data_IF_742605887743
#
_entry.id   IF_742605887743
#
_cell.length_a   1.000
_cell.length_b   1.000
_cell.length_c   1.000
_cell.angle_alpha   90.00
_cell.angle_beta   90.00
_cell.angle_gamma   90.00
#
_symmetry.space_group_name_H-M   'P 1'
#
loop_
_entity.id
_entity.type
_entity.pdbx_description
1 polymer ?
#
# COMPACT_ATOMS: atom_id res chain seq x y z
N UNK A 1 17.96 -8.05 10.26
CA UNK A 1 17.25 -9.08 9.38
C UNK A 1 17.57 -7.60 7.75
N UNK A 2 18.09 -8.19 6.59
CA UNK A 2 17.76 -7.21 5.55
C UNK A 2 16.51 -6.64 5.54
N UNK A 3 15.90 -5.66 4.88
CA UNK A 3 14.83 -4.89 4.24
C UNK A 3 14.86 -4.96 3.16
N UNK A 4 14.35 -6.13 2.75
CA UNK A 4 14.49 -6.55 1.09
C UNK A 4 12.68 -6.24 0.61
N UNK A 5 12.58 -5.72 -0.62
CA UNK A 5 11.48 -5.46 -1.81
C UNK A 5 12.25 -6.23 -2.62
N UNK A 6 10.37 -7.06 -3.35
CA UNK A 6 10.44 -7.86 -4.48
C UNK A 6 9.01 -7.67 -4.84
N UNK A 7 9.08 -7.16 -5.76
CA UNK A 7 7.57 -6.90 -6.86
C UNK A 7 7.04 -7.81 -7.28
N UNK A 8 5.77 -8.56 -7.23
CA UNK A 8 5.08 -9.67 -7.43
C UNK A 8 5.36 -10.02 -8.94
N UNK A 9 5.26 -11.26 -9.22
CA UNK A 9 5.52 -11.54 -10.68
C UNK A 9 4.33 -12.43 -11.16
N UNK A 10 4.06 -12.62 -12.20
CA UNK A 10 3.54 -13.64 -12.40
C UNK A 10 4.13 -15.29 -11.91
N UNK A 11 2.96 -16.37 -11.56
CA UNK A 11 3.49 -17.66 -11.24
C UNK A 11 4.52 -18.06 -12.41
N UNK A 12 5.38 -18.60 -12.37
CA UNK A 12 6.22 -19.23 -13.36
C UNK A 12 5.54 -20.29 -13.79
N UNK A 13 5.84 -20.65 -15.27
CA UNK A 13 5.01 -21.53 -16.37
C UNK A 13 5.52 -22.55 -16.36
N UNK A 14 6.44 -22.90 -15.60
CA UNK A 14 6.91 -24.39 -15.25
C UNK A 14 5.71 -24.72 -14.44
N UNK A 15 5.04 -26.08 -14.82
CA UNK A 15 3.99 -26.83 -14.68
C UNK A 15 4.09 -27.71 -12.82
N UNK A 16 3.62 -27.62 -12.38
CA UNK A 16 3.41 -28.55 -10.99
C UNK A 16 4.34 -28.10 -9.42
N UNK A 17 5.00 -26.40 -10.02
CA UNK A 17 5.16 -25.22 -8.95
C UNK A 17 4.49 -24.50 -9.22
N UNK A 18 4.15 -23.98 -7.52
CA UNK A 18 4.08 -22.49 -7.20
C UNK A 18 5.08 -21.87 -5.99
N UNK A 19 5.03 -20.50 -6.61
CA UNK A 19 5.40 -19.97 -5.36
C UNK A 19 4.62 -18.84 -4.20
N UNK A 20 4.43 -18.92 -3.43
CA UNK A 20 4.00 -18.15 -2.52
C UNK A 20 5.15 -17.63 -1.15
N UNK A 21 3.92 -16.63 -1.02
CA UNK A 21 4.66 -16.00 0.83
C UNK A 21 5.70 -14.89 0.17
N UNK A 22 6.73 -14.44 0.99
CA UNK A 22 7.84 -13.57 0.65
C UNK A 22 8.76 -14.48 -0.47
N UNK A 23 8.99 -15.58 -0.99
CA UNK A 23 9.69 -16.36 -1.97
C UNK A 23 8.93 -15.62 -3.29
N UNK A 24 7.67 -15.34 -3.12
CA UNK A 24 7.28 -14.61 -4.31
C UNK A 24 6.86 -13.08 -4.67
N UNK A 25 7.09 -12.27 -2.87
CA UNK A 25 6.69 -11.25 -2.95
C UNK A 25 6.85 -10.53 -1.38
N UNK A 26 7.88 -9.83 -1.53
CA UNK A 26 8.52 -9.19 -0.35
C UNK A 26 8.01 -7.78 -0.22
N UNK A 27 8.21 -7.01 0.87
CA UNK A 27 7.62 -5.43 1.15
C UNK A 27 8.38 -4.80 2.51
N UNK A 28 8.31 -3.81 2.79
CA UNK A 28 9.10 -3.04 3.90
C UNK A 28 8.42 -3.94 5.22
N UNK A 29 8.86 -4.27 5.97
CA UNK A 29 8.41 -4.81 7.33
C UNK A 29 7.48 -3.97 8.26
N UNK A 30 7.37 -2.63 8.00
CA UNK A 30 6.93 -1.81 9.09
C UNK A 30 5.50 -1.76 9.60
N UNK A 31 4.79 -2.31 8.28
CA UNK A 31 3.24 -2.17 8.37
C UNK A 31 2.81 -3.67 8.80
N UNK A 32 3.97 -4.88 9.08
CA UNK A 32 4.14 -6.51 9.77
C UNK A 32 2.72 -6.91 8.46
N UNK A 33 2.63 -6.31 7.49
CA UNK A 33 1.74 -7.20 6.30
C UNK A 33 2.29 -8.16 6.03
N UNK A 34 3.49 -8.83 5.83
CA UNK A 34 3.44 -9.96 5.07
C UNK A 34 3.13 -11.01 5.43
N UNK A 35 2.49 -11.61 6.44
CA UNK A 35 1.47 -12.75 7.16
C UNK A 35 0.64 -12.81 6.68
N UNK A 36 -0.30 -11.22 6.53
CA UNK A 36 -1.60 -11.52 6.27
C UNK A 36 -1.18 -11.69 4.63
N UNK A 37 -0.42 -11.32 3.87
CA UNK A 37 -0.64 -11.37 2.51
C UNK A 37 -0.28 -13.24 1.89
N UNK A 38 0.67 -13.63 2.84
CA UNK A 38 0.76 -15.18 3.13
C UNK A 38 -0.33 -15.70 2.91
N UNK A 39 -1.08 -15.42 4.05
CA UNK A 39 -2.38 -16.13 4.44
C UNK A 39 -3.48 -16.26 3.65
N UNK A 40 -3.73 -14.72 3.45
CA UNK A 40 -4.78 -14.42 2.21
C UNK A 40 -4.25 -15.21 0.52
N UNK A 41 -3.11 -14.94 0.34
CA UNK A 41 -2.72 -15.55 -1.12
C UNK A 41 -2.76 -17.38 -0.92
N UNK A 42 -2.75 -17.92 0.81
CA UNK A 42 -3.28 -19.68 0.92
C UNK A 42 -5.22 -19.52 0.68
N UNK A 43 -5.73 -18.68 1.63
CA UNK A 43 -6.87 -19.26 1.36
C UNK A 43 -7.44 -19.01 -0.52
N UNK A 44 -7.28 -17.91 -1.29
CA UNK A 44 -7.02 -17.73 -2.51
C UNK A 44 -6.69 -19.16 -3.23
N UNK A 45 -5.72 -19.30 -3.09
CA UNK A 45 -5.44 -20.54 -3.64
C UNK A 45 -6.26 -21.92 -3.79
N UNK A 46 -6.25 -22.03 -2.12
CA UNK A 46 -6.90 -22.90 -1.47
C UNK A 46 -8.33 -23.16 -2.17
N UNK A 47 -9.31 -21.49 -2.63
CA UNK A 47 -10.64 -21.78 -3.19
C UNK A 47 -10.49 -21.83 -4.24
N UNK A 48 -9.04 -21.41 -5.28
CA UNK A 48 -9.20 -21.71 -6.63
C UNK A 48 -8.46 -23.21 -7.41
N UNK A 49 -8.11 -23.68 -6.54
CA UNK A 49 -7.51 -25.29 -6.28
C UNK A 49 -8.53 -26.03 -5.68
N UNK A 50 -9.63 -26.05 -5.12
CA UNK A 50 -10.30 -26.82 -4.22
C UNK A 50 -11.32 -28.11 -5.40
N UNK A 51 -10.97 -29.14 -5.25
CA UNK A 51 -10.84 -30.31 -5.76
C UNK A 51 -12.79 -30.16 -6.38
N UNK A 52 -13.65 -29.59 -6.07
CA UNK A 52 -14.88 -28.78 -6.80
C UNK A 52 -14.83 -27.98 -7.25
N UNK A 53 -13.29 -27.31 -7.77
CA UNK A 53 -13.24 -26.23 -8.83
C UNK A 53 -12.46 -27.04 -10.17
N UNK A 54 -11.37 -27.36 -9.50
CA UNK A 54 -10.19 -28.60 -10.31
C UNK A 54 -10.40 -30.07 -9.57
N UNK A 55 -10.65 -30.94 -10.67
CA UNK A 55 -10.85 -32.36 -9.50
C UNK A 55 -9.51 -32.94 -9.81
N UNK A 56 -9.16 -32.63 -11.05
CA UNK A 56 -7.47 -32.77 -11.24
C UNK A 56 -6.47 -31.89 -11.53
N UNK A 57 -5.58 -31.70 -10.23
CA UNK A 57 -4.30 -31.07 -10.45
C UNK A 57 -3.60 -31.12 -11.67
N UNK A 58 -3.28 -32.07 -12.42
CA UNK A 58 -2.86 -32.82 -13.21
C UNK A 58 -2.88 -32.20 -15.11
N UNK A 59 -4.26 -31.44 -14.76
CA UNK A 59 -4.97 -30.28 -15.93
C UNK A 59 -3.92 -29.17 -15.85
N UNK A 60 -2.82 -29.01 -16.31
CA UNK A 60 -1.65 -27.85 -16.29
C UNK A 60 -2.32 -26.37 -17.06
N UNK A 61 -3.53 -26.63 -17.91
CA UNK A 61 -4.34 -25.63 -18.19
C UNK A 61 -5.21 -25.12 -17.37
N UNK A 62 -6.05 -26.03 -16.82
CA UNK A 62 -7.11 -25.30 -15.70
C UNK A 62 -6.15 -24.48 -14.63
N UNK A 63 -5.29 -25.49 -14.29
CA UNK A 63 -4.68 -24.59 -13.32
C UNK A 63 -3.80 -23.59 -13.09
N UNK A 64 -3.26 -23.18 -14.73
CA UNK A 64 -3.34 -22.30 -14.85
C UNK A 64 -3.75 -20.57 -15.41
N UNK A 65 -5.19 -21.46 -15.62
CA UNK A 65 -6.35 -20.13 -15.94
C UNK A 65 -6.62 -19.99 -13.95
N UNK A 66 -6.29 -20.79 -13.41
CA UNK A 66 -7.16 -20.42 -11.76
C UNK A 66 -5.72 -19.53 -11.69
N UNK A 67 -4.31 -19.80 -11.88
CA UNK A 67 -3.27 -19.10 -11.53
C UNK A 67 -3.19 -17.29 -11.81
N UNK A 68 -3.78 -17.22 -13.25
CA UNK A 68 -4.50 -16.06 -13.66
C UNK A 68 -5.46 -15.35 -13.07
N UNK A 69 -6.33 -15.92 -12.27
CA UNK A 69 -7.14 -15.18 -11.49
C UNK A 69 -6.73 -14.94 -10.31
N UNK A 70 -5.51 -15.98 -9.52
CA UNK A 70 -5.28 -15.85 -8.53
C UNK A 70 -4.40 -14.00 -8.55
N UNK A 71 -3.45 -14.37 -9.56
CA UNK A 71 -2.63 -13.05 -9.90
C UNK A 71 -3.99 -11.49 -9.68
N UNK A 72 -4.85 -11.61 -10.61
CA UNK A 72 -5.68 -10.89 -10.48
C UNK A 72 -6.35 -10.36 -9.17
N UNK A 73 -6.50 -11.35 -8.40
CA UNK A 73 -7.62 -11.35 -7.16
C UNK A 73 -6.39 -10.61 -6.10
N UNK A 74 -5.56 -11.65 -5.81
CA UNK A 74 -4.29 -10.89 -4.62
C UNK A 74 -4.10 -9.79 -5.12
N UNK A 75 -3.90 -8.82 -6.04
CA UNK A 75 -4.08 -7.79 -6.97
C UNK A 75 -4.23 -6.37 -5.90
N UNK A 76 -5.95 -6.90 -5.62
CA UNK A 76 -6.21 -5.72 -4.75
C UNK A 76 -5.90 -5.47 -3.23
N UNK A 77 -5.26 -6.84 -2.36
CA UNK A 77 -4.89 -6.50 -0.92
C UNK A 77 -3.50 -6.48 -1.47
N UNK A 78 -2.62 -6.98 -1.87
CA UNK A 78 -1.17 -6.82 -2.16
C UNK A 78 -0.57 -5.52 -2.54
N UNK A 79 -1.48 -5.00 -3.39
CA UNK A 79 -1.19 -3.45 -3.62
C UNK A 79 -1.56 -2.05 -2.73
N UNK A 80 -2.33 -2.49 -1.98
CA UNK A 80 -2.57 -1.59 -0.57
C UNK A 80 -1.63 -2.01 0.21
N UNK A 81 -1.10 -3.12 0.99
CA UNK A 81 -0.23 -3.09 1.76
C UNK A 81 1.01 -2.83 1.11
N UNK A 82 1.64 -3.31 0.25
CA UNK A 82 2.99 -2.79 -0.13
C UNK A 82 3.03 -1.25 -0.71
N UNK A 83 2.28 -0.56 -1.10
CA UNK A 83 2.16 1.03 -1.54
C UNK A 83 1.95 1.65 -0.19
N UNK A 84 1.22 0.99 1.25
CA UNK A 84 0.81 1.81 2.40
C UNK A 84 2.38 1.13 3.22
N UNK A 85 2.95 0.60 3.35
CA UNK A 85 3.98 0.04 3.64
C UNK A 85 5.52 0.97 3.31
N UNK A 86 5.64 1.21 2.17
CA UNK A 86 5.99 2.25 1.32
C UNK A 86 6.31 3.45 1.66
N UNK A 87 5.12 4.18 1.76
CA UNK A 87 4.34 5.20 1.81
C UNK A 87 4.34 6.04 3.56
N UNK A 88 4.29 5.03 4.10
CA UNK A 88 4.39 5.25 5.86
C UNK A 88 6.23 5.03 5.90
N UNK A 89 6.67 4.07 5.58
CA UNK A 89 8.02 4.32 5.31
C UNK A 89 8.77 5.63 5.07
N UNK A 90 8.59 5.88 4.04
CA UNK A 90 9.00 7.34 3.15
C UNK A 90 8.47 8.63 4.15
N UNK A 91 7.30 8.52 4.62
CA UNK A 91 7.28 9.46 5.46
C UNK A 91 7.43 9.59 7.07
N UNK A 92 7.62 8.34 7.61
CA UNK A 92 8.25 7.99 8.69
C UNK A 92 9.94 8.53 9.01
N UNK A 93 10.50 7.76 7.67
CA UNK A 93 11.95 8.38 7.77
C UNK A 93 12.25 9.73 6.85
N UNK A 94 11.03 10.79 7.58
CA UNK A 94 11.12 12.18 6.15
C UNK A 94 12.48 12.87 7.09
N UNK A 95 13.59 13.27 5.81
CA UNK A 95 14.58 13.93 6.04
C UNK A 95 14.55 15.20 5.39
N UNK A 96 13.37 15.60 4.92
CA UNK A 96 12.88 16.26 3.75
C UNK A 96 12.53 17.51 4.26
N UNK A 97 12.02 18.58 4.04
CA UNK A 97 10.92 19.40 4.43
C UNK A 97 9.91 19.28 3.74
N UNK A 98 10.03 18.44 2.90
CA UNK A 98 8.22 18.47 2.05
C UNK A 98 7.73 17.33 2.77
N UNK A 99 8.73 15.93 3.21
CA UNK A 99 8.08 14.62 3.56
C UNK A 99 7.93 14.95 5.11
N UNK A 100 8.63 16.14 5.72
CA UNK A 100 7.92 16.69 7.11
C UNK A 100 6.81 17.33 7.44
N UNK A 101 6.58 18.28 5.80
CA UNK A 101 4.98 18.84 5.97
C UNK A 101 4.03 17.81 5.53
N UNK A 102 4.21 16.76 4.85
CA UNK A 102 3.61 15.42 4.96
C UNK A 102 3.23 14.57 5.82
N UNK A 103 4.16 14.85 7.26
CA UNK A 103 4.13 14.07 8.28
C UNK A 103 3.22 14.20 9.24
N UNK A 104 3.57 15.68 9.45
CA UNK A 104 2.57 16.72 10.44
C UNK A 104 1.07 16.19 9.68
N UNK A 105 1.04 16.48 8.18
CA UNK A 105 -0.88 16.20 7.76
C UNK A 105 -1.21 15.27 8.26
N UNK A 106 -0.37 13.85 8.25
CA UNK A 106 -0.79 12.31 8.28
C UNK A 106 -1.27 12.65 9.97
N UNK A 107 -0.66 12.89 10.94
CA UNK A 107 -0.43 12.83 12.40
C UNK A 107 -1.70 13.86 12.51
N UNK A 108 -1.99 15.03 11.78
CA UNK A 108 -2.94 15.90 11.91
C UNK A 108 -4.23 15.24 11.61
N UNK A 109 -4.47 14.74 10.41
CA UNK A 109 -5.68 13.71 9.61
C UNK A 109 -5.83 12.68 10.98
N UNK A 110 -4.91 11.84 11.43
CA UNK A 110 -5.36 11.01 12.27
C UNK A 110 -6.07 11.58 13.58
N UNK A 111 -5.62 12.67 14.23
CA UNK A 111 -5.86 13.50 15.14
C UNK A 111 -7.58 13.99 15.61
N UNK A 112 -7.65 14.09 13.91
CA UNK A 112 -9.06 14.32 13.63
C UNK A 112 -10.09 13.20 13.54
N UNK A 113 -9.57 12.16 14.13
CA UNK A 113 -10.77 10.83 13.66
C UNK A 113 -10.61 10.08 12.86
N UNK A 114 -9.90 10.09 11.55
CA UNK A 114 -9.84 8.86 10.38
C UNK A 114 -8.86 7.99 10.50
N UNK A 115 -8.44 7.65 11.72
CA UNK A 115 -7.54 6.63 11.29
C UNK A 115 -8.20 5.24 11.61
N UNK A 116 -9.41 5.08 11.60
CA UNK A 116 -9.75 3.60 11.43
C UNK A 116 -9.82 3.69 10.34
N UNK A 117 -10.05 4.16 9.37
CA UNK A 117 -9.79 3.04 7.51
C UNK A 117 -8.51 3.10 7.28
N UNK A 118 -7.60 3.82 7.61
CA UNK A 118 -5.89 3.53 7.40
C UNK A 118 -5.65 2.84 7.72
N UNK A 119 -6.22 2.37 9.66
CA UNK A 119 -5.76 1.22 10.15
C UNK A 119 -6.60 -0.06 9.59
N UNK A 120 -7.86 -0.12 9.40
CA UNK A 120 -8.27 -1.26 8.48
C UNK A 120 -7.53 -1.43 7.04
N UNK A 121 -6.95 -0.68 6.21
CA UNK A 121 -6.36 -1.06 5.29
C UNK A 121 -4.76 -1.70 5.40
N UNK A 122 -4.43 -1.07 6.59
CA UNK A 122 -2.82 -1.69 7.37
C UNK A 122 -3.31 -3.06 7.38
N UNK A 123 -4.26 -3.78 8.24
CA UNK A 123 -4.85 -5.04 8.87
C UNK A 123 -5.22 -5.66 7.69
N UNK A 124 -5.57 -5.17 6.49
CA UNK A 124 -5.85 -5.64 5.37
C UNK A 124 -7.24 -6.32 5.20
N UNK A 125 -8.19 -5.79 6.24
CA UNK A 125 -9.40 -6.08 6.32
C UNK A 125 -10.42 -4.89 5.03
N UNK A 126 -9.91 -3.86 4.60
CA UNK A 126 -10.55 -3.39 3.47
C UNK A 126 -9.48 -3.76 2.58
N UNK A 127 -9.98 -4.30 1.37
CA UNK A 127 -9.47 -4.87 0.48
C UNK A 127 -9.42 -3.44 -1.37
N UNK A 128 -9.73 -2.37 -0.69
CA UNK A 128 -10.46 -1.52 -2.08
C UNK A 128 -9.46 -0.51 -2.39
N UNK A 129 -8.74 -0.67 -3.32
CA UNK A 129 -7.48 0.44 -3.59
C UNK A 129 -8.12 2.20 -3.64
N UNK A 130 -9.04 2.18 -4.25
CA UNK A 130 -10.22 3.35 -4.45
C UNK A 130 -9.82 4.17 -2.99
N UNK A 131 -10.38 3.53 -2.03
CA UNK A 131 -10.09 3.95 -0.29
C UNK A 131 -8.83 4.50 -0.26
N UNK A 132 -7.74 4.20 -0.02
CA UNK A 132 -6.25 3.87 -0.23
C UNK A 132 -6.27 5.52 -0.80
N UNK A 133 -6.45 5.66 -2.47
CA UNK A 133 -5.93 6.57 -2.57
C UNK A 133 -6.54 7.83 -2.44
N UNK A 134 -8.35 7.67 -2.17
CA UNK A 134 -9.01 8.69 -1.57
C UNK A 134 -8.02 9.37 -0.30
N UNK A 135 -7.76 8.42 1.11
CA UNK A 135 -6.93 9.22 1.94
C UNK A 135 -5.21 9.28 2.01
N UNK A 136 -4.93 8.57 1.28
CA UNK A 136 -3.84 9.48 0.88
C UNK A 136 -3.61 10.80 0.35
N UNK A 137 -4.37 11.48 -0.79
CA UNK A 137 -4.65 12.71 -1.41
C UNK A 137 -5.35 13.23 -0.46
N UNK A 138 -6.71 12.73 0.89
CA UNK A 138 -6.46 13.65 1.90
C UNK A 138 -5.83 14.26 2.63
N UNK A 139 -4.88 13.10 3.18
CA UNK A 139 -3.62 13.58 4.13
C UNK A 139 -2.56 14.52 3.24
N UNK A 140 -2.58 14.75 1.77
CA UNK A 140 -1.61 15.60 0.76
C UNK A 140 -2.14 16.57 0.72
N UNK A 141 -3.52 17.05 1.14
CA UNK A 141 -4.42 18.12 0.98
C UNK A 141 -4.30 18.58 2.48
N UNK A 142 -4.69 17.76 3.19
CA UNK A 142 -4.69 18.34 4.44
C UNK A 142 -3.00 18.77 5.05
N UNK A 143 -1.60 18.61 4.56
CA UNK A 143 -0.39 18.85 4.55
C UNK A 143 -0.15 19.79 3.69
N UNK A 144 -0.37 20.18 2.65
CA UNK A 144 -0.78 21.47 2.10
C UNK A 144 -1.02 22.30 2.79
N UNK A 145 -2.50 22.08 3.05
CA UNK A 145 -3.24 23.27 3.98
C UNK A 145 -2.39 23.43 4.91
N UNK A 146 -1.69 22.71 6.20
CA UNK A 146 -1.11 22.91 7.17
C UNK A 146 0.25 23.93 7.12
N UNK A 147 0.73 23.25 6.22
CA UNK A 147 2.07 24.25 5.31
C UNK A 147 2.13 25.49 5.28
N UNK A 148 1.16 25.96 4.08
CA UNK A 148 0.58 27.13 4.16
C UNK A 148 0.22 27.89 4.69
N UNK A 149 -0.79 27.24 6.26
CA UNK A 149 -0.73 28.21 7.18
C UNK A 149 0.24 28.59 7.91
N UNK A 150 1.29 27.55 8.49
CA UNK A 150 2.28 27.98 8.92
C UNK A 150 3.83 28.92 8.10
N UNK A 151 3.42 28.65 6.96
CA UNK A 151 4.22 29.86 6.09
C UNK A 151 3.95 31.15 6.20
N UNK A 152 2.55 31.52 5.87
CA UNK A 152 1.76 32.21 5.52
C UNK A 152 1.18 33.45 7.32
N UNK A 153 1.98 32.58 8.39
CA UNK A 153 1.39 33.14 9.66
C UNK A 153 2.20 33.73 10.28
N UNK A 154 3.43 34.16 9.38
CA UNK A 154 4.69 35.15 10.26
C UNK A 154 4.36 36.84 9.96
N UNK A 155 5.25 37.43 10.09
CA UNK A 155 5.16 39.01 9.31
C UNK A 155 5.61 38.92 7.98
N UNK A 156 6.22 38.32 7.75
CA UNK A 156 6.39 38.02 5.60
C UNK A 156 5.69 37.15 5.28
N UNK A 157 4.70 36.72 5.81
CA UNK A 157 3.77 35.52 4.96
C UNK A 157 3.18 35.72 3.83
N UNK A 158 3.04 37.08 3.58
CA UNK A 158 2.58 37.56 2.39
C UNK A 158 3.77 37.72 0.94
N UNK A 159 5.04 37.44 1.32
CA UNK A 159 6.10 37.14 0.70
C UNK A 159 6.63 36.04 0.50
N UNK A 160 6.15 34.93 1.10
CA UNK A 160 6.37 33.47 1.28
C UNK A 160 5.55 33.18 0.60
N UNK A 161 4.36 33.18 0.26
CA UNK A 161 3.22 32.20 -0.30
C UNK A 161 3.79 31.87 -1.83
N UNK A 162 4.49 32.74 -2.16
CA UNK A 162 4.84 32.14 -3.87
C UNK A 162 5.45 30.48 -3.92
N UNK A 163 6.36 30.42 -2.08
CA UNK A 163 7.01 29.37 -1.97
C UNK A 163 6.24 28.47 -1.47
N UNK A 164 5.01 28.59 -0.85
CA UNK A 164 4.04 27.85 -0.39
C UNK A 164 3.30 27.20 -1.81
N UNK A 165 2.97 27.83 -3.07
CA UNK A 165 2.49 27.27 -4.06
C UNK A 165 3.67 26.35 -4.56
N UNK A 166 4.87 26.63 -4.99
CA UNK A 166 6.07 26.00 -5.06
C UNK A 166 5.48 24.58 -4.34
N UNK A 167 5.82 24.67 -3.03
CA UNK A 167 5.67 23.27 -2.21
C UNK A 167 4.36 22.60 -2.27
N UNK A 168 3.41 23.46 -2.78
CA UNK A 168 2.08 22.63 -3.04
C UNK A 168 2.22 21.25 -4.25
N UNK A 169 3.02 22.29 -4.97
CA UNK A 169 2.92 21.37 -6.68
C UNK A 169 4.05 20.33 -6.27
N UNK A 170 4.82 20.71 -5.44
CA UNK A 170 5.92 19.73 -5.21
C UNK A 170 5.51 18.55 -3.78
N UNK A 171 4.62 18.66 -3.47
CA UNK A 171 4.06 17.32 -2.30
C UNK A 171 3.10 16.69 -2.77
#
# INVERSE_FOLDING_TARGET
MPNSWLPPSRQPRTQGVLLLGDAMNMRHPLTGGGMTVAFNDAVLVADLLHPDVIPDLGDGAAVRRAMDTFHWRRKSLTCIINVLAQALYSLFAADDRLLRALQKGCFDYFKRGHATVPMGLMGGLIQRPAILAYHFFTVAFVAIWINACDLVSGPLGLLKAPLAVVDAILI
#
